data_IF_915106590850
#
_entry.id   IF_915106590850
#
_cell.length_a   1.000
_cell.length_b   1.000
_cell.length_c   1.000
_cell.angle_alpha   90.00
_cell.angle_beta   90.00
_cell.angle_gamma   90.00
#
_symmetry.space_group_name_H-M   'P 1'
#
loop_
_entity.id
_entity.type
_entity.pdbx_description
1 polymer ?
#
# COMPACT_ATOMS: atom_id res chain seq x y z
N UNK A 1 -3.65 -26.91 16.49
CA UNK A 1 -2.23 -26.85 16.30
C UNK A 1 -1.88 -25.50 15.67
N UNK A 2 -1.43 -24.47 16.39
CA UNK A 2 -1.18 -22.97 15.51
C UNK A 2 0.12 -23.16 14.09
N UNK A 3 -0.21 -22.79 13.53
CA UNK A 3 0.74 -22.48 11.65
C UNK A 3 1.35 -21.59 12.80
N UNK A 4 2.90 -21.52 12.59
CA UNK A 4 3.81 -20.49 12.09
C UNK A 4 3.83 -19.48 10.76
N UNK A 5 3.38 -18.65 10.22
CA UNK A 5 2.97 -18.06 9.17
C UNK A 5 4.28 -16.51 9.20
N UNK A 6 5.39 -16.95 8.34
CA UNK A 6 6.74 -15.87 8.18
C UNK A 6 6.26 -14.83 7.15
N UNK A 7 6.36 -13.73 7.41
CA UNK A 7 6.04 -12.78 6.86
C UNK A 7 7.63 -12.03 6.68
N UNK A 8 7.50 -11.80 5.10
CA UNK A 8 9.09 -11.08 4.40
C UNK A 8 8.80 -9.47 3.73
N UNK A 9 9.21 -8.81 4.02
CA UNK A 9 9.86 -7.70 3.49
C UNK A 9 11.16 -7.59 3.38
N UNK A 10 11.51 -6.75 2.06
CA UNK A 10 12.87 -6.09 2.15
C UNK A 10 12.99 -4.75 2.02
N UNK A 11 11.84 -4.24 2.16
CA UNK A 11 11.78 -2.59 2.17
C UNK A 11 12.92 -1.88 3.14
N UNK A 12 13.20 -0.31 2.54
CA UNK A 12 14.22 0.10 3.19
C UNK A 12 13.23 1.23 3.96
N UNK A 13 11.88 1.61 3.88
CA UNK A 13 11.15 2.60 4.41
C UNK A 13 9.66 2.09 4.47
N UNK A 14 8.80 3.14 5.18
CA UNK A 14 7.72 2.61 5.58
C UNK A 14 6.45 3.51 4.58
N UNK A 15 5.61 2.50 4.53
CA UNK A 15 4.80 2.62 3.35
C UNK A 15 3.46 2.33 3.28
N UNK A 16 2.67 2.14 2.32
CA UNK A 16 1.49 1.40 2.09
C UNK A 16 1.52 -0.02 2.13
N UNK A 17 2.21 -0.70 1.60
CA UNK A 17 2.79 -1.75 1.80
C UNK A 17 3.37 -2.65 2.99
N UNK A 18 3.91 -1.87 3.85
CA UNK A 18 4.03 -1.67 5.26
C UNK A 18 3.11 -1.97 6.42
N UNK A 19 2.21 -0.72 5.83
CA UNK A 19 0.62 -0.77 6.99
C UNK A 19 -0.19 -1.67 6.00
N UNK A 20 -0.35 -2.23 4.98
CA UNK A 20 -0.94 -3.42 4.75
C UNK A 20 -0.56 -4.68 5.59
N UNK A 21 0.54 -4.66 5.80
CA UNK A 21 1.08 -5.77 6.39
C UNK A 21 0.82 -5.62 7.83
N UNK A 22 0.97 -4.76 8.47
CA UNK A 22 0.35 -4.43 9.86
C UNK A 22 -1.26 -4.51 9.74
N UNK A 23 -2.27 -4.47 8.75
CA UNK A 23 -3.64 -4.85 8.83
C UNK A 23 -3.73 -6.27 9.24
N UNK A 24 -2.77 -7.06 8.26
CA UNK A 24 -2.79 -8.56 8.21
C UNK A 24 -2.25 -8.94 9.79
N UNK A 25 -1.51 -8.67 10.27
CA UNK A 25 -0.80 -8.75 11.54
C UNK A 25 -2.39 -8.93 12.72
N UNK A 26 -2.69 -7.49 12.62
CA UNK A 26 -4.19 -7.21 13.09
C UNK A 26 -5.44 -7.80 13.10
N UNK A 27 -5.41 -8.58 12.28
CA UNK A 27 -6.61 -8.86 12.17
C UNK A 27 -6.53 -10.55 11.61
N UNK A 28 -5.26 -11.38 11.60
CA UNK A 28 -5.46 -13.00 11.44
C UNK A 28 -5.84 -13.37 12.60
N UNK A 29 -6.29 -14.71 12.73
CA UNK A 29 -6.62 -15.22 14.12
C UNK A 29 -5.50 -15.85 14.37
N UNK A 30 -5.06 -15.39 15.69
CA UNK A 30 -3.87 -16.04 16.56
C UNK A 30 -4.31 -17.53 16.58
N UNK A 31 -4.99 -17.72 17.07
CA UNK A 31 -5.58 -19.06 17.36
C UNK A 31 -5.13 -20.62 16.29
N UNK A 32 -5.20 -19.94 15.43
CA UNK A 32 -4.91 -20.94 13.81
C UNK A 32 -3.51 -20.21 13.15
N UNK A 33 -3.35 -18.72 13.46
CA UNK A 33 -1.49 -18.49 12.77
C UNK A 33 -1.02 -17.63 13.74
N UNK A 34 0.42 -18.15 13.79
CA UNK A 34 1.21 -17.24 14.47
C UNK A 34 1.80 -16.15 13.41
N UNK A 35 1.63 -15.37 13.07
CA UNK A 35 2.14 -14.49 12.39
C UNK A 35 3.79 -13.96 12.94
N UNK A 36 5.26 -14.28 12.02
CA UNK A 36 6.46 -13.79 12.51
C UNK A 36 7.02 -12.53 11.13
N UNK A 37 7.95 -11.87 11.43
CA UNK A 37 7.71 -10.82 10.92
C UNK A 37 9.36 -11.07 10.58
N UNK A 38 9.84 -11.36 9.21
CA UNK A 38 11.82 -11.25 9.26
C UNK A 38 11.91 -10.10 7.91
N UNK A 39 12.87 -8.79 8.66
CA UNK A 39 12.95 -7.83 7.77
C UNK A 39 14.49 -7.76 7.63
N UNK A 40 14.69 -6.27 6.95
CA UNK A 40 16.16 -6.15 7.03
C UNK A 40 16.54 -5.06 7.69
N UNK A 41 17.62 -4.80 8.76
CA UNK A 41 18.05 -3.43 9.39
C UNK A 41 17.90 -2.30 9.00
N UNK A 42 17.08 -1.84 8.50
CA UNK A 42 16.36 -0.55 8.07
C UNK A 42 15.79 0.67 9.03
N UNK A 43 16.62 1.67 9.37
CA UNK A 43 16.05 2.39 9.91
C UNK A 43 14.27 3.09 9.40
N UNK A 44 14.40 3.19 8.06
CA UNK A 44 13.47 3.79 7.91
C UNK A 44 11.92 2.97 7.90
N UNK A 45 12.26 1.73 8.52
CA UNK A 45 10.95 0.55 8.44
C UNK A 45 10.66 0.48 10.17
N UNK A 46 11.08 1.48 11.03
CA UNK A 46 10.91 1.76 12.51
C UNK A 46 9.23 1.61 12.51
N UNK A 47 8.66 2.29 12.18
CA UNK A 47 6.67 2.34 12.11
C UNK A 47 6.49 1.42 11.90
N UNK A 48 7.25 0.05 11.14
CA UNK A 48 6.41 -1.26 11.21
C UNK A 48 6.90 -2.63 11.99
N UNK A 49 8.25 -2.17 12.49
CA UNK A 49 8.87 -2.58 13.52
C UNK A 49 8.12 -2.34 15.25
N UNK A 50 7.57 -1.17 15.41
CA UNK A 50 7.25 -0.44 16.88
C UNK A 50 5.20 -1.13 16.37
N UNK A 51 4.53 -1.37 15.15
CA UNK A 51 3.36 -1.51 15.08
C UNK A 51 3.21 -2.97 15.47
N UNK A 52 4.49 -3.80 14.77
CA UNK A 52 4.52 -5.33 15.08
C UNK A 52 4.89 -6.21 16.11
N UNK A 53 5.49 -4.75 16.86
CA UNK A 53 5.77 -5.45 18.61
C UNK A 53 4.54 -4.83 19.74
N UNK A 54 3.80 -3.79 18.79
CA UNK A 54 2.64 -3.78 19.53
C UNK A 54 1.47 -4.95 19.32
N UNK A 55 1.65 -5.11 18.59
CA UNK A 55 0.36 -6.54 17.95
C UNK A 55 1.08 -8.28 18.49
N UNK A 56 1.75 -8.08 19.15
CA UNK A 56 3.14 -9.30 19.92
C UNK A 56 3.32 -10.07 18.51
N UNK A 57 3.74 -9.59 17.39
CA UNK A 57 3.82 -9.75 16.25
C UNK A 57 5.67 -10.27 16.67
N UNK A 58 6.37 -11.81 16.53
CA UNK A 58 7.75 -12.08 16.47
C UNK A 58 8.50 -11.20 15.49
N UNK A 59 9.74 -10.58 16.03
CA UNK A 59 10.52 -10.01 14.89
C UNK A 59 11.56 -10.91 14.84
N UNK A 60 12.01 -10.99 13.45
CA UNK A 60 13.45 -11.52 12.77
C UNK A 60 14.32 -10.99 11.81
N UNK A 61 15.73 -10.54 12.81
CA UNK A 61 16.39 -9.76 11.89
C UNK A 61 17.21 -10.59 11.05
N UNK A 62 16.89 -10.56 9.59
CA UNK A 62 18.14 -10.74 8.31
C UNK A 62 18.86 -9.83 7.81
N UNK A 63 19.90 -10.33 7.41
CA UNK A 63 20.91 -9.34 6.42
C UNK A 63 20.73 -9.14 5.59
N UNK A 64 20.72 -8.25 4.73
CA UNK A 64 20.30 -8.00 3.49
C UNK A 64 21.11 -8.39 2.38
N UNK A 65 20.93 -9.11 1.43
CA UNK A 65 22.42 -9.66 0.55
C UNK A 65 22.78 -8.75 -0.71
N UNK A 66 23.58 -8.47 -0.74
CA UNK A 66 24.18 -7.41 -1.93
C UNK A 66 25.65 -8.15 -2.03
N UNK A 67 25.38 -8.26 -3.77
CA UNK A 67 25.83 -8.86 -4.19
C UNK A 67 26.54 -10.76 -4.41
N UNK A 68 26.83 -10.80 -5.48
CA UNK A 68 27.60 -12.01 -5.17
C UNK A 68 27.79 -12.79 -3.94
N UNK A 69 28.97 -12.94 -3.37
CA UNK A 69 29.44 -13.15 -2.44
C UNK A 69 28.61 -12.97 -1.10
N UNK A 70 27.97 -12.05 -0.86
CA UNK A 70 27.07 -11.98 0.12
C UNK A 70 26.16 -12.76 0.49
N UNK A 71 25.37 -13.11 -1.01
CA UNK A 71 24.65 -13.92 -0.80
C UNK A 71 24.98 -15.54 -0.61
N UNK A 72 26.11 -15.95 -0.81
CA UNK A 72 26.49 -17.00 -1.10
C UNK A 72 27.28 -17.19 0.50
N UNK A 73 27.40 -16.37 1.38
CA UNK A 73 28.10 -16.10 2.44
C UNK A 73 26.46 -16.11 3.86
N UNK A 74 25.49 -15.56 3.67
CA UNK A 74 24.54 -14.92 4.08
C UNK A 74 23.44 -15.81 4.19
N UNK A 75 22.89 -16.49 2.89
CA UNK A 75 21.89 -17.57 2.21
C UNK A 75 21.60 -18.57 3.62
N UNK A 76 22.84 -19.28 3.99
CA UNK A 76 22.81 -20.52 4.80
C UNK A 76 22.39 -19.66 6.12
N UNK A 77 22.92 -18.97 6.67
CA UNK A 77 21.82 -17.95 8.17
C UNK A 77 20.66 -17.63 7.80
N UNK A 78 19.96 -17.46 6.97
CA UNK A 78 18.64 -16.95 6.75
C UNK A 78 18.00 -18.07 6.67
N UNK A 79 18.91 -19.22 5.56
CA UNK A 79 17.61 -20.59 5.56
C UNK A 79 17.91 -21.11 6.75
N UNK A 80 18.60 -21.03 7.55
CA UNK A 80 18.79 -21.65 9.45
C UNK A 80 17.83 -20.72 10.00
N UNK A 81 17.96 -19.57 10.19
CA UNK A 81 16.75 -18.82 11.50
C UNK A 81 15.31 -19.09 10.53
N UNK A 82 15.24 -19.56 9.37
CA UNK A 82 13.69 -19.97 8.93
C UNK A 82 13.29 -20.60 9.07
N UNK A 83 14.05 -22.19 8.91
CA UNK A 83 14.20 -23.49 9.71
C UNK A 83 13.48 -23.93 10.99
N UNK A 84 14.50 -22.90 12.10
CA UNK A 84 13.99 -22.46 13.45
C UNK A 84 12.76 -22.22 13.71
N UNK A 85 12.11 -21.52 12.67
CA UNK A 85 10.66 -20.66 13.31
C UNK A 85 9.25 -21.81 13.02
N UNK A 86 9.79 -22.95 12.14
CA UNK A 86 9.32 -24.12 11.74
C UNK A 86 7.79 -23.41 10.64
N UNK A 87 7.97 -22.73 9.64
CA UNK A 87 6.95 -22.02 9.31
C UNK A 87 6.26 -22.87 8.48
N UNK A 88 4.67 -22.81 8.22
CA UNK A 88 3.76 -23.71 7.28
C UNK A 88 3.94 -22.95 6.69
N UNK A 89 3.59 -21.57 6.23
CA UNK A 89 3.76 -20.82 5.37
C UNK A 89 4.91 -19.17 5.13
N UNK A 90 5.66 -19.43 4.02
CA UNK A 90 6.42 -17.85 4.11
C UNK A 90 5.46 -17.24 3.27
N UNK A 91 5.30 -16.18 3.66
CA UNK A 91 4.41 -15.03 2.82
C UNK A 91 5.59 -13.68 2.08
N UNK A 92 5.82 -13.40 1.31
CA UNK A 92 6.91 -12.25 0.50
C UNK A 92 5.80 -11.32 0.64
N UNK A 93 5.84 -9.96 0.59
CA UNK A 93 5.14 -8.71 -0.08
C UNK A 93 6.50 -8.12 -0.79
N UNK A 94 5.67 -8.05 -1.79
CA UNK A 94 6.64 -7.69 -2.88
C UNK A 94 6.29 -5.79 -3.43
N UNK A 95 7.03 -5.40 -3.31
CA UNK A 95 6.97 -3.88 -3.98
C UNK A 95 7.39 -3.74 -5.28
N UNK A 96 8.16 -4.51 -5.59
CA UNK A 96 8.54 -4.46 -7.13
C UNK A 96 9.04 -5.85 -8.30
N UNK A 97 9.19 -5.97 -8.91
CA UNK A 97 9.60 -7.43 -9.72
C UNK A 97 10.25 -8.49 -9.12
N UNK A 98 11.53 -8.11 -8.48
CA UNK A 98 12.40 -8.99 -7.81
C UNK A 98 12.59 -8.81 -6.41
N UNK A 99 11.92 -7.70 -6.24
CA UNK A 99 11.81 -7.81 -4.32
C UNK A 99 11.94 -8.88 -3.80
N UNK A 100 12.22 -9.30 -2.67
CA UNK A 100 11.93 -10.48 -1.77
C UNK A 100 12.65 -11.82 -2.06
N UNK A 101 13.11 -11.75 -3.17
CA UNK A 101 13.62 -12.98 -4.44
C UNK A 101 14.87 -13.81 -3.15
N UNK A 102 15.71 -13.21 -2.39
CA UNK A 102 16.38 -13.58 -1.50
C UNK A 102 15.71 -14.27 -0.50
N UNK A 103 14.53 -14.10 0.09
CA UNK A 103 13.79 -14.49 1.21
C UNK A 103 13.03 -15.94 0.27
N UNK A 104 12.56 -15.47 -1.30
CA UNK A 104 12.06 -16.51 -1.62
C UNK A 104 12.85 -17.99 -2.14
N UNK A 105 14.05 -17.77 -2.31
CA UNK A 105 14.54 -18.80 -2.51
C UNK A 105 15.79 -19.46 -1.08
N UNK A 106 15.38 -18.49 0.03
CA UNK A 106 15.54 -19.29 1.48
C UNK A 106 14.48 -20.00 1.78
N UNK A 107 13.25 -19.48 1.45
CA UNK A 107 11.70 -20.41 1.61
C UNK A 107 12.20 -21.99 0.64
N UNK A 108 11.95 -22.07 -0.39
CA UNK A 108 12.32 -23.12 -1.07
C UNK A 108 13.63 -23.84 -0.63
N UNK A 109 14.80 -23.63 0.00
CA UNK A 109 15.90 -24.16 0.36
C UNK A 109 15.61 -24.33 1.93
N UNK A 110 14.62 -23.77 2.74
CA UNK A 110 14.26 -24.29 3.70
C UNK A 110 12.85 -25.36 3.72
N UNK A 111 12.73 -25.31 2.54
CA UNK A 111 11.43 -26.43 2.19
C UNK A 111 10.41 -25.98 2.56
N UNK A 112 9.49 -24.77 3.24
CA UNK A 112 8.46 -24.53 3.74
C UNK A 112 7.42 -24.89 3.34
N UNK A 113 6.24 -25.54 3.36
CA UNK A 113 5.24 -26.19 2.73
C UNK A 113 4.55 -25.02 1.71
N UNK A 114 4.11 -23.84 1.89
CA UNK A 114 3.37 -23.05 1.38
C UNK A 114 4.42 -21.78 1.06
N UNK A 115 4.60 -21.48 -0.37
CA UNK A 115 5.28 -20.04 -0.73
C UNK A 115 4.42 -18.93 -1.00
N UNK A 116 3.78 -18.47 -0.91
CA UNK A 116 2.86 -16.52 -0.89
C UNK A 116 3.70 -15.55 -1.26
N UNK A 117 3.35 -14.70 -2.48
CA UNK A 117 3.95 -13.33 -2.71
C UNK A 117 3.01 -12.25 -3.10
N UNK A 118 3.05 -11.44 -2.37
CA UNK A 118 1.90 -10.59 -2.37
C UNK A 118 2.45 -9.48 -3.41
N UNK A 119 1.96 -9.34 -4.53
CA UNK A 119 2.28 -8.04 -5.20
C UNK A 119 1.53 -6.77 -5.02
N UNK A 120 2.19 -5.70 -4.42
CA UNK A 120 1.66 -4.65 -3.68
C UNK A 120 1.76 -3.32 -5.00
N UNK A 121 2.37 -3.82 -5.46
CA UNK A 121 2.88 -2.46 -6.86
C UNK A 121 3.38 -3.17 -7.99
N UNK A 122 3.10 -2.51 -8.95
CA UNK A 122 3.68 -3.37 -10.41
C UNK A 122 4.57 -1.84 -11.26
N UNK A 123 5.94 -1.75 -11.02
CA UNK A 123 6.41 -0.53 -11.80
C UNK A 123 6.72 -1.06 -12.59
N UNK A 124 6.70 -0.42 -14.22
CA UNK A 124 7.20 -0.50 -15.42
C UNK A 124 8.46 -0.14 -15.52
N UNK A 125 9.48 -1.08 -15.03
CA UNK A 125 11.07 -0.61 -15.52
C UNK A 125 11.25 -1.95 -17.07
N UNK A 126 11.98 -1.30 -17.75
CA UNK A 126 12.62 -2.04 -19.00
C UNK A 126 13.39 -3.12 -17.86
N UNK A 127 12.72 -4.23 -18.12
CA UNK A 127 13.64 -5.10 -17.83
C UNK A 127 14.48 -5.90 -19.17
N UNK A 128 15.23 -6.14 -18.55
CA UNK A 128 16.93 -6.95 -18.89
C UNK A 128 16.26 -8.71 -19.08
N UNK A 129 16.92 -9.10 -20.00
CA UNK A 129 16.44 -10.93 -20.75
C UNK A 129 17.01 -11.86 -19.18
N UNK A 130 17.82 -11.07 -18.75
CA UNK A 130 18.53 -11.56 -17.54
C UNK A 130 17.30 -11.68 -16.22
N UNK A 131 16.83 -10.39 -16.11
CA UNK A 131 15.80 -10.14 -14.79
C UNK A 131 14.52 -11.23 -15.23
N UNK A 132 14.21 -11.03 -16.71
CA UNK A 132 13.00 -11.85 -16.61
C UNK A 132 13.44 -13.13 -16.53
N UNK A 133 14.60 -13.94 -16.74
CA UNK A 133 15.12 -15.31 -16.22
C UNK A 133 14.89 -15.31 -14.66
N UNK A 134 15.83 -14.33 -14.11
CA UNK A 134 15.72 -14.55 -12.54
C UNK A 134 14.29 -14.44 -12.06
N UNK A 135 13.38 -13.80 -12.31
CA UNK A 135 12.17 -13.75 -12.10
C UNK A 135 10.89 -15.16 -12.71
N UNK A 136 11.34 -15.42 -13.82
CA UNK A 136 10.74 -17.03 -14.02
C UNK A 136 11.07 -18.05 -13.15
N UNK A 137 12.77 -17.81 -12.79
CA UNK A 137 13.11 -19.13 -11.60
C UNK A 137 12.40 -18.89 -10.72
N UNK A 138 11.99 -17.40 -10.05
CA UNK A 138 12.11 -17.19 -8.56
C UNK A 138 10.35 -17.37 -8.68
N UNK A 139 9.23 -17.43 -9.63
CA UNK A 139 8.18 -18.04 -10.32
C UNK A 139 7.74 -19.44 -10.02
N UNK A 140 9.04 -20.35 -10.22
CA UNK A 140 8.28 -22.02 -9.93
C UNK A 140 8.37 -21.68 -8.14
N UNK A 141 9.08 -21.24 -7.65
CA UNK A 141 9.10 -21.41 -6.32
C UNK A 141 7.40 -20.73 -5.54
N UNK A 142 6.77 -19.96 -6.08
CA UNK A 142 5.80 -19.10 -5.34
C UNK A 142 4.26 -19.93 -5.84
N UNK A 143 3.86 -20.63 -4.87
CA UNK A 143 2.69 -21.84 -5.22
C UNK A 143 1.24 -20.53 -5.61
N UNK A 144 0.94 -19.28 -5.16
CA UNK A 144 -0.09 -18.55 -5.06
C UNK A 144 0.75 -16.87 -5.10
N UNK A 145 0.41 -16.31 -5.94
CA UNK A 145 0.71 -15.18 -6.15
C UNK A 145 -1.14 -14.17 -5.72
N UNK A 146 -0.94 -13.11 -4.82
CA UNK A 146 -1.93 -12.54 -4.55
C UNK A 146 -1.19 -10.79 -5.43
N UNK A 147 -2.49 -10.44 -6.12
CA UNK A 147 -2.20 -9.15 -6.56
C UNK A 147 -3.52 -8.29 -6.19
N UNK A 148 -3.30 -7.12 -5.63
CA UNK A 148 -3.53 -6.68 -5.11
C UNK A 148 -4.77 -5.58 -5.84
N UNK A 149 -4.73 -5.68 -6.99
CA UNK A 149 -5.72 -5.24 -7.87
C UNK A 149 -5.45 -6.31 -9.30
N UNK A 150 -6.43 -6.31 -10.11
CA UNK A 150 -6.57 -6.97 -11.43
C UNK A 150 -5.75 -6.29 -12.54
N UNK A 151 -5.41 -5.33 -12.41
CA UNK A 151 -4.22 -4.38 -13.09
C UNK A 151 -2.90 -5.22 -12.49
N UNK A 152 -2.48 -5.21 -11.30
CA UNK A 152 -1.11 -5.79 -11.10
C UNK A 152 -1.23 -7.32 -11.57
N UNK A 153 -2.65 -7.85 -11.29
CA UNK A 153 -2.73 -9.57 -11.82
C UNK A 153 -2.49 -9.45 -13.36
N UNK A 154 -3.19 -8.49 -14.04
CA UNK A 154 -2.72 -8.76 -15.70
C UNK A 154 -1.24 -8.30 -15.99
N UNK A 155 -0.91 -7.13 -15.04
CA UNK A 155 0.66 -7.38 -15.37
C UNK A 155 1.40 -8.21 -14.79
N UNK A 156 0.96 -9.35 -13.80
CA UNK A 156 2.14 -10.43 -13.80
C UNK A 156 2.21 -11.49 -14.47
N UNK A 157 0.99 -11.44 -14.73
CA UNK A 157 -0.09 -12.75 -16.21
C UNK A 157 0.89 -11.74 -17.38
N UNK A 158 1.15 -11.26 -17.97
CA UNK A 158 1.82 -10.41 -19.03
C UNK A 158 2.81 -10.34 -19.15
N UNK A 159 3.71 -9.62 -18.12
CA UNK A 159 5.21 -9.34 -18.16
C UNK A 159 5.84 -10.50 -18.03
N UNK A 160 5.86 -11.42 -16.53
CA UNK A 160 6.11 -12.31 -16.04
C UNK A 160 5.82 -13.63 -16.72
N UNK A 161 4.71 -14.21 -17.14
CA UNK A 161 4.05 -15.26 -17.85
C UNK A 161 3.58 -16.20 -16.57
N UNK A 162 3.20 -15.89 -15.29
CA UNK A 162 2.91 -16.36 -14.69
C UNK A 162 1.58 -16.75 -14.81
N UNK A 163 0.97 -18.20 -14.22
CA UNK A 163 -0.09 -18.98 -14.96
C UNK A 163 -1.27 -18.40 -14.25
N UNK A 164 -2.30 -17.85 -14.78
CA UNK A 164 -3.49 -17.36 -14.17
C UNK A 164 -4.25 -18.05 -13.12
N UNK A 165 -3.52 -19.50 -13.08
CA UNK A 165 -4.20 -20.35 -12.12
C UNK A 165 -3.34 -20.28 -10.66
N UNK A 166 -2.46 -19.35 -10.66
CA UNK A 166 -1.30 -19.03 -9.93
C UNK A 166 -1.43 -17.60 -9.23
N UNK A 167 -2.28 -16.75 -9.66
CA UNK A 167 -3.03 -15.45 -9.58
C UNK A 167 -4.02 -15.30 -8.47
N UNK A 168 -3.92 -14.72 -7.63
CA UNK A 168 -5.60 -14.59 -6.57
C UNK A 168 -5.44 -13.27 -6.80
N UNK A 169 -6.98 -12.15 -6.84
CA UNK A 169 -6.91 -11.30 -6.74
C UNK A 169 -7.18 -10.91 -5.32
N UNK A 170 -6.80 -10.42 -4.85
CA UNK A 170 -7.46 -9.92 -3.01
C UNK A 170 -7.10 -8.37 -2.90
N UNK A 171 -7.79 -7.46 -2.80
CA UNK A 171 -7.82 -6.30 -3.13
C UNK A 171 -7.10 -5.55 -1.77
N UNK A 172 -6.20 -5.10 -1.33
CA UNK A 172 -5.71 -3.90 -0.19
C UNK A 172 -7.18 -3.35 0.45
N UNK A 173 -7.08 -3.61 2.09
CA UNK A 173 -8.56 -3.53 2.88
C UNK A 173 -7.80 -2.80 3.80
N UNK A 174 -8.79 -1.94 4.37
CA UNK A 174 -8.24 -1.61 5.94
C UNK A 174 -9.48 -1.14 6.80
N UNK A 175 -8.97 -1.25 8.05
CA UNK A 175 -9.73 -1.42 9.28
C UNK A 175 -10.53 0.05 9.45
N UNK A 176 -12.10 -0.10 9.20
CA UNK A 176 -13.03 1.05 8.91
C UNK A 176 -13.31 1.86 9.91
N UNK A 177 -13.21 1.44 11.75
CA UNK A 177 -13.29 1.99 13.00
C UNK A 177 -12.63 3.84 13.22
N UNK A 178 -11.28 3.62 12.75
CA UNK A 178 -10.28 4.33 13.04
C UNK A 178 -10.74 5.85 12.40
N UNK A 179 -11.86 5.95 10.88
CA UNK A 179 -12.03 6.90 9.92
C UNK A 179 -13.43 7.33 10.52
N UNK A 180 -14.12 6.94 11.63
CA UNK A 180 -15.62 7.24 12.04
C UNK A 180 -14.83 8.58 13.37
N UNK A 181 -14.57 9.24 13.02
CA UNK A 181 -13.96 10.59 13.78
C UNK A 181 -15.41 11.73 13.02
N UNK A 182 -15.48 12.47 14.23
CA UNK A 182 -16.04 13.95 14.01
C UNK A 182 -14.70 14.99 13.75
N UNK A 183 -15.14 15.50 12.88
CA UNK A 183 -13.86 17.17 12.86
C UNK A 183 -13.49 17.54 13.92
N UNK A 184 -11.97 18.04 14.15
CA UNK A 184 -11.65 18.75 14.38
C UNK A 184 -11.68 20.46 14.58
N UNK A 185 -12.48 21.39 15.56
CA UNK A 185 -12.45 22.19 14.24
C UNK A 185 -10.74 23.05 14.94
N UNK A 186 -10.40 22.96 15.91
CA UNK A 186 -8.95 23.00 16.82
C UNK A 186 -8.20 23.22 15.57
N UNK A 187 -8.21 21.58 15.21
CA UNK A 187 -6.77 21.15 14.26
C UNK A 187 -6.93 21.91 13.27
N UNK A 188 -8.51 22.03 12.20
CA UNK A 188 -9.15 22.62 11.19
C UNK A 188 -8.82 23.98 11.17
N UNK A 189 -8.69 25.12 12.33
CA UNK A 189 -7.88 25.86 12.64
C UNK A 189 -6.84 26.38 12.16
N UNK A 190 -5.51 25.30 12.94
CA UNK A 190 -4.62 25.29 12.89
C UNK A 190 -3.90 25.04 11.65
N UNK A 191 -4.52 24.48 11.07
CA UNK A 191 -4.27 23.68 9.65
C UNK A 191 -4.69 25.20 8.51
N UNK A 192 -5.89 25.21 8.19
CA UNK A 192 -6.39 26.33 7.39
C UNK A 192 -6.55 28.10 7.79
N UNK A 193 -5.81 28.28 9.17
CA UNK A 193 -6.08 30.07 9.44
C UNK A 193 -7.33 30.38 9.48
N UNK A 194 -8.33 29.57 9.32
CA UNK A 194 -10.00 29.69 9.47
C UNK A 194 -11.16 28.14 9.52
N UNK A 195 -12.05 28.23 9.89
CA UNK A 195 -12.96 26.66 10.09
C UNK A 195 -13.86 26.91 8.58
N UNK A 196 -13.80 28.17 7.62
CA UNK A 196 -14.12 28.17 6.28
C UNK A 196 -13.62 28.40 5.35
N UNK A 197 -12.24 28.43 5.19
CA UNK A 197 -11.37 27.85 3.93
C UNK A 197 -11.10 26.35 3.59
N UNK A 198 -11.51 25.70 2.18
CA UNK A 198 -11.87 24.39 1.70
C UNK A 198 -10.06 24.01 1.87
N UNK A 199 -10.23 22.98 2.86
CA UNK A 199 -8.71 22.07 3.13
C UNK A 199 -8.97 20.95 1.61
N UNK A 200 -7.66 20.85 1.00
CA UNK A 200 -7.99 19.56 -0.18
C UNK A 200 -6.33 18.93 0.51
N UNK A 201 -6.59 17.69 1.35
CA UNK A 201 -5.51 16.64 1.58
C UNK A 201 -4.57 15.61 0.82
N UNK A 202 -3.50 15.78 0.63
CA UNK A 202 -2.90 14.08 0.64
C UNK A 202 -2.16 13.69 1.43
N UNK A 203 -2.26 12.67 1.95
CA UNK A 203 -1.52 11.44 2.55
C UNK A 203 -0.52 10.58 1.92
N UNK A 204 0.50 10.85 1.40
CA UNK A 204 1.01 10.32 0.78
C UNK A 204 3.18 10.20 1.15
N UNK A 205 3.51 9.62 0.46
CA UNK A 205 5.20 9.74 0.44
C UNK A 205 5.30 10.65 -0.34
N UNK A 206 6.34 11.42 -0.05
CA UNK A 206 6.73 12.73 -0.99
C UNK A 206 7.89 11.71 -2.19
N UNK A 207 7.23 11.16 -3.37
CA UNK A 207 7.91 10.68 -3.85
C UNK A 207 7.53 10.81 -5.49
N UNK A 208 8.59 11.13 -6.36
CA UNK A 208 8.05 11.53 -8.00
C UNK A 208 6.47 10.54 -8.22
N UNK A 209 6.92 9.05 -8.07
CA UNK A 209 5.28 8.49 -8.09
C UNK A 209 3.99 9.00 -7.58
N UNK A 210 4.22 9.32 -6.69
CA UNK A 210 2.62 10.09 -5.97
C UNK A 210 2.62 11.51 -6.65
N UNK A 211 3.02 12.45 -7.73
CA UNK A 211 2.99 12.97 -8.66
C UNK A 211 2.29 14.63 -8.38
N UNK A 212 3.05 14.59 -6.90
CA UNK A 212 2.94 16.08 -5.76
C UNK A 212 2.96 17.23 -6.90
N UNK A 213 4.03 17.29 -7.54
CA UNK A 213 4.52 18.15 -8.99
C UNK A 213 3.31 18.50 -9.43
N UNK A 214 1.94 17.91 -10.28
CA UNK A 214 1.06 17.67 -10.82
C UNK A 214 0.07 18.60 -9.74
N UNK A 215 -0.13 18.00 -8.75
CA UNK A 215 -0.84 18.75 -7.55
C UNK A 215 -0.27 20.06 -6.87
N UNK A 216 0.68 20.67 -7.02
CA UNK A 216 1.23 22.44 -7.25
C UNK A 216 0.70 23.16 -8.07
N UNK A 217 0.98 22.49 -9.34
CA UNK A 217 0.51 23.12 -10.23
C UNK A 217 -1.25 23.66 -10.57
N UNK A 218 -2.03 22.43 -10.03
CA UNK A 218 -3.50 22.47 -9.93
C UNK A 218 -3.67 23.18 -8.60
N UNK A 219 -2.62 23.50 -7.63
CA UNK A 219 -3.36 24.44 -6.56
C UNK A 219 -2.81 26.12 -6.76
N UNK A 220 -1.92 26.52 -7.34
CA UNK A 220 -2.08 27.48 -8.47
C UNK A 220 -3.18 27.70 -9.36
N UNK A 221 -3.74 27.07 -9.73
CA UNK A 221 -5.08 27.12 -10.61
C UNK A 221 -6.73 27.30 -9.43
N UNK A 222 -6.44 26.93 -8.23
CA UNK A 222 -7.28 26.88 -7.49
C UNK A 222 -7.03 27.65 -5.49
N UNK A 223 -7.41 29.16 -5.78
CA UNK A 223 -6.79 30.06 -4.73
C UNK A 223 -7.21 29.97 -3.94
N UNK A 224 -8.42 29.40 -4.13
CA UNK A 224 -9.79 29.64 -2.83
C UNK A 224 -9.15 28.58 -1.60
N UNK A 225 -8.31 27.14 -1.26
CA UNK A 225 -8.06 26.09 -1.00
C UNK A 225 -7.07 26.08 0.08
N UNK A 226 -6.81 25.74 0.89
CA UNK A 226 -5.63 25.09 1.52
C UNK A 226 -5.28 23.70 0.78
N UNK A 227 -3.83 23.83 0.72
CA UNK A 227 -3.43 22.14 0.25
C UNK A 227 -2.68 21.86 1.01
N UNK A 228 -2.69 20.30 1.53
CA UNK A 228 -2.03 19.63 3.03
C UNK A 228 -1.54 18.79 2.30
N UNK A 229 0.10 18.50 2.46
CA UNK A 229 0.59 17.48 1.75
C UNK A 229 1.28 16.88 3.28
N UNK A 230 0.27 15.37 3.75
CA UNK A 230 0.69 14.79 4.54
C UNK A 230 1.80 13.55 4.23
N UNK A 231 3.41 13.63 4.60
CA UNK A 231 3.98 12.00 4.07
C UNK A 231 5.15 12.92 4.23
N UNK A 232 6.67 11.83 4.26
CA UNK A 232 7.40 12.81 3.58
C UNK A 232 8.50 11.46 3.03
N UNK A 233 9.39 12.16 2.13
CA UNK A 233 10.43 11.43 1.31
C UNK A 233 11.52 12.22 0.17
N UNK A 234 11.98 11.15 -0.88
CA UNK A 234 13.38 12.33 -0.95
C UNK A 234 12.81 13.17 -2.03
N UNK A 235 11.39 13.83 -2.30
CA UNK A 235 11.26 14.68 -3.10
C UNK A 235 10.85 15.90 -2.50
N UNK A 236 10.54 16.19 -1.32
CA UNK A 236 10.34 17.57 -0.49
C UNK A 236 10.68 18.43 -0.19
N UNK A 237 12.29 18.49 -0.53
CA UNK A 237 13.19 19.67 -1.28
C UNK A 237 12.89 20.08 -1.91
N UNK A 238 12.69 19.67 -3.23
CA UNK A 238 12.27 19.78 -4.72
C UNK A 238 10.78 20.45 -4.67
N UNK A 239 9.26 19.56 -3.94
CA UNK A 239 8.41 20.25 -4.05
C UNK A 239 8.05 21.56 -3.33
N UNK A 240 8.52 21.82 -1.93
CA UNK A 240 8.66 23.00 -1.54
C UNK A 240 9.73 24.22 -1.87
N UNK A 241 10.08 23.65 -2.86
CA UNK A 241 10.96 24.61 -3.60
C UNK A 241 10.03 25.26 -5.17
N UNK A 242 9.38 23.97 -5.37
CA UNK A 242 8.44 24.01 -6.67
C UNK A 242 7.03 24.88 -6.13
N UNK A 243 6.61 24.91 -4.55
CA UNK A 243 5.87 25.85 -4.17
C UNK A 243 6.24 27.20 -3.85
N UNK A 244 7.44 27.58 -3.26
CA UNK A 244 7.64 29.57 -3.22
C UNK A 244 7.82 29.31 -4.93
N UNK A 245 8.31 28.78 -6.05
CA UNK A 245 7.94 29.29 -6.99
C UNK A 245 6.93 29.74 -7.97
N UNK A 246 6.11 28.94 -7.79
CA UNK A 246 4.60 28.93 -7.86
C UNK A 246 3.52 30.15 -7.06
N UNK A 247 4.27 30.83 -6.03
CA UNK A 247 3.69 31.45 -4.97
C UNK A 247 3.10 30.66 -4.38
N UNK A 248 2.86 29.88 -3.59
CA UNK A 248 2.11 28.87 -3.07
C UNK A 248 2.33 28.70 -1.33
N UNK A 249 3.51 29.46 -1.21
CA UNK A 249 4.25 28.96 0.55
C UNK A 249 3.27 29.46 1.55
N UNK A 250 2.10 30.28 1.73
CA UNK A 250 0.95 30.50 2.60
C UNK A 250 -0.35 29.91 2.09
N UNK A 251 -0.33 28.51 1.21
CA UNK A 251 -1.49 27.70 0.70
C UNK A 251 -1.19 26.35 0.89
N UNK A 252 -0.01 26.27 0.60
CA UNK A 252 0.46 24.61 0.89
C UNK A 252 1.60 24.51 2.14
N UNK A 253 1.02 23.48 2.31
CA UNK A 253 1.22 23.01 4.04
C UNK A 253 2.18 21.36 3.90
N UNK A 254 3.89 21.05 4.08
CA UNK A 254 4.17 20.09 3.97
C UNK A 254 4.34 19.53 5.93
N UNK A 255 3.03 18.94 6.06
CA UNK A 255 3.28 18.39 7.60
C UNK A 255 4.41 17.38 7.48
N UNK A 256 4.90 16.72 7.25
CA UNK A 256 5.99 15.66 7.15
C UNK A 256 5.32 13.97 7.80
N UNK A 257 5.83 13.31 7.70
CA UNK A 257 5.37 12.21 8.21
C UNK A 257 4.22 12.14 9.28
N UNK A 258 3.00 11.95 9.72
CA UNK A 258 1.64 11.87 10.30
C UNK A 258 1.20 10.52 11.00
N UNK A 259 1.12 10.54 11.89
CA UNK A 259 0.00 9.52 12.52
C UNK A 259 -0.97 9.51 13.14
N UNK A 260 -1.48 10.80 12.69
CA UNK A 260 -3.01 11.27 13.01
C UNK A 260 -3.88 11.22 11.77
N UNK A 261 -3.78 10.50 10.78
CA UNK A 261 -4.49 10.61 9.87
C UNK A 261 -5.74 10.53 10.01
N UNK A 262 -6.05 9.81 10.34
CA UNK A 262 -7.87 10.19 10.62
C UNK A 262 -8.28 11.11 11.34
N UNK A 263 -7.48 11.99 11.71
CA UNK A 263 -7.88 13.32 12.45
C UNK A 263 -8.14 14.38 11.31
N UNK A 264 -6.87 14.26 10.01
CA UNK A 264 -6.38 15.07 9.37
C UNK A 264 -7.36 14.66 8.45
N UNK A 265 -8.08 13.48 7.76
CA UNK A 265 -9.27 13.28 6.93
C UNK A 265 -10.13 13.50 7.28
N UNK A 266 -10.87 13.61 8.76
CA UNK A 266 -11.91 14.49 9.59
C UNK A 266 -12.08 15.86 9.39
N UNK A 267 -10.52 16.42 9.11
CA UNK A 267 -10.96 17.75 8.86
C UNK A 267 -10.47 18.61 7.58
N UNK A 268 -10.60 17.68 7.08
CA UNK A 268 -10.56 18.03 5.17
C UNK A 268 -11.94 17.88 4.31
N UNK A 269 -12.10 18.85 3.50
CA UNK A 269 -13.12 18.74 2.69
C UNK A 269 -13.01 18.16 1.42
N UNK A 270 -11.61 17.77 0.53
CA UNK A 270 -11.23 17.24 -0.26
C UNK A 270 -10.27 16.51 0.03
N UNK A 271 -10.09 15.11 -0.62
CA UNK A 271 -8.75 14.04 -0.47
C UNK A 271 -8.51 14.07 -2.13
N UNK A 272 -7.33 14.43 -2.17
CA UNK A 272 -6.82 13.88 -3.69
C UNK A 272 -5.37 13.45 -3.65
N UNK A 273 -5.45 12.22 -5.16
CA UNK A 273 -4.17 11.66 -4.99
C UNK A 273 -3.68 11.69 -6.37
N UNK A 274 -2.82 12.27 -6.71
CA UNK A 274 -2.90 12.44 -8.22
C UNK A 274 -1.15 11.60 -9.02
N UNK A 275 -1.28 10.24 -8.21
CA UNK A 275 -0.33 9.50 -8.47
C UNK A 275 -0.15 9.11 -9.64
N UNK A 276 1.18 9.01 -10.53
CA UNK A 276 1.23 8.39 -11.89
C UNK A 276 1.35 6.63 -12.11
N UNK A 277 1.13 6.36 -10.63
CA UNK A 277 1.10 4.58 -10.67
C UNK A 277 0.47 4.04 -9.77
N UNK A 278 -0.32 3.45 -9.84
CA UNK A 278 -0.63 2.38 -8.20
C UNK A 278 -0.85 0.97 -8.34
N UNK A 279 -1.14 0.47 -7.40
CA UNK A 279 -1.37 -1.07 -6.95
C UNK A 279 -3.05 -0.57 -7.06
N UNK A 280 -3.45 -0.56 -5.46
CA UNK A 280 -4.30 -0.58 -4.78
C UNK A 280 -4.33 0.69 -3.59
N UNK A 281 -4.18 1.97 -3.93
CA UNK A 281 -3.57 2.80 -2.44
C UNK A 281 -4.43 2.87 -1.27
N UNK A 282 -4.36 2.52 0.07
CA UNK A 282 -4.56 2.51 1.16
C UNK A 282 -5.01 3.91 1.28
N UNK A 283 -4.68 4.84 0.95
CA UNK A 283 -4.75 6.48 1.30
C UNK A 283 -6.29 6.63 0.78
N UNK A 284 -6.71 6.41 -0.55
CA UNK A 284 -8.07 6.66 -1.32
C UNK A 284 -8.87 5.70 -0.36
N UNK A 285 -9.22 4.45 0.49
CA UNK A 285 -9.63 3.72 0.99
C UNK A 285 -9.77 4.50 1.87
N UNK A 286 -9.16 5.15 2.75
CA UNK A 286 -8.90 5.87 4.41
C UNK A 286 -9.92 7.23 4.05
N UNK A 287 -9.84 7.54 2.72
CA UNK A 287 -10.38 9.01 2.57
C UNK A 287 -11.67 8.38 2.49
N UNK A 288 -12.31 7.61 1.23
CA UNK A 288 -13.26 6.74 1.63
C UNK A 288 -14.41 6.42 2.65
N UNK A 289 -13.47 6.03 3.62
CA UNK A 289 -14.07 5.45 4.81
C UNK A 289 -14.46 6.59 5.74
N UNK A 290 -13.14 7.64 5.81
CA UNK A 290 -13.51 8.89 6.55
C UNK A 290 -15.15 9.83 5.88
N UNK A 291 -15.51 9.37 5.15
CA UNK A 291 -16.55 10.09 4.12
C UNK A 291 -16.38 11.55 3.85
N UNK A 292 -14.98 11.29 3.05
CA UNK A 292 -14.40 12.29 2.16
C UNK A 292 -14.91 11.99 0.78
N UNK A 293 -15.17 13.04 -0.23
CA UNK A 293 -14.84 13.01 -1.67
C UNK A 293 -13.38 12.82 -2.13
N UNK A 294 -13.45 12.06 -2.93
CA UNK A 294 -12.08 11.66 -3.56
C UNK A 294 -11.72 12.12 -5.19
N UNK A 295 -10.73 12.69 -5.32
CA UNK A 295 -10.39 12.65 -6.84
C UNK A 295 -8.84 12.23 -6.62
N UNK A 296 -8.86 10.95 -7.75
CA UNK A 296 -7.52 10.43 -7.91
C UNK A 296 -6.77 10.19 -9.60
N UNK A 297 -6.15 10.24 -10.00
CA UNK A 297 -5.32 10.02 -10.95
C UNK A 297 -6.30 8.60 -11.66
N UNK A 298 -6.62 8.45 -12.74
CA UNK A 298 -6.75 7.06 -13.51
C UNK A 298 -5.66 6.03 -13.87
N UNK A 299 -5.15 5.45 -13.01
CA UNK A 299 -3.61 4.53 -12.87
C UNK A 299 -4.02 3.62 -12.07
N UNK A 300 -3.51 2.78 -12.60
CA UNK A 300 -3.26 1.22 -11.22
C UNK A 300 -4.99 0.77 -10.77
N UNK A 301 -4.94 0.49 -9.94
CA UNK A 301 -6.32 0.27 -9.31
C UNK A 301 -7.24 1.33 -8.27
N UNK A 302 -6.77 2.49 -8.41
CA UNK A 302 -7.61 3.68 -8.65
C UNK A 302 -8.93 3.34 -9.07
N UNK A 303 -9.22 3.05 -10.08
CA UNK A 303 -10.05 2.99 -11.10
C UNK A 303 -10.62 1.39 -10.27
N UNK A 304 -10.29 0.48 -9.36
CA UNK A 304 -11.09 -0.48 -9.30
C UNK A 304 -11.34 -0.01 -7.44
N UNK A 305 -11.02 1.47 -6.97
CA UNK A 305 -11.03 1.61 -5.64
C UNK A 305 -12.44 2.77 -6.22
N UNK A 306 -12.00 3.76 -6.93
CA UNK A 306 -13.40 4.51 -7.13
C UNK A 306 -13.71 4.51 -8.42
N UNK A 307 -15.46 4.33 -8.65
CA UNK A 307 -16.15 4.26 -10.10
C UNK A 307 -16.57 5.94 -9.88
N UNK A 308 -16.17 6.43 -11.42
CA UNK A 308 -15.81 7.84 -11.84
C UNK A 308 -17.17 8.29 -11.66
N UNK A 309 -17.51 9.62 -11.08
CA UNK A 309 -18.58 10.18 -11.18
C UNK A 309 -19.76 9.56 -9.83
N UNK A 310 -19.53 8.99 -9.50
CA UNK A 310 -20.84 8.15 -8.42
C UNK A 310 -19.63 7.99 -7.18
N UNK A 311 -18.25 7.38 -6.93
CA UNK A 311 -17.68 7.20 -5.45
C UNK A 311 -16.86 8.32 -5.32
N UNK A 312 -16.56 8.63 -6.55
CA UNK A 312 -15.39 9.86 -6.57
C UNK A 312 -14.78 10.45 -7.73
N UNK A 313 -13.99 10.81 -8.20
CA UNK A 313 -13.58 11.35 -9.65
C UNK A 313 -12.28 11.21 -9.84
N UNK A 314 -11.94 10.46 -11.19
CA UNK A 314 -10.94 10.00 -12.09
C UNK A 314 -10.38 10.98 -13.15
N UNK A 315 -9.14 11.73 -12.71
CA UNK A 315 -8.79 12.30 -14.07
C UNK A 315 -6.99 12.13 -14.54
N UNK A 316 -7.29 12.30 -15.60
CA UNK A 316 -5.63 11.95 -16.34
C UNK A 316 -4.58 12.01 -15.44
N UNK A 317 -3.47 11.05 -15.43
CA UNK A 317 -2.66 11.24 -14.90
C UNK A 317 -2.02 12.72 -15.45
N UNK A 318 -0.90 13.35 -14.57
CA UNK A 318 -0.05 14.59 -15.35
C UNK A 318 -0.56 15.38 -15.80
N UNK A 319 -1.61 15.57 -14.86
CA UNK A 319 -2.42 16.44 -15.70
C UNK A 319 -2.85 17.85 -14.99
N UNK A 320 -2.49 19.02 -14.70
CA UNK A 320 -2.51 19.67 -13.35
C UNK A 320 -4.25 20.48 -14.05
N UNK A 321 -4.59 21.00 -15.07
CA UNK A 321 -5.68 21.46 -15.72
C UNK A 321 -6.94 20.66 -15.27
N UNK A 322 -6.54 19.66 -15.90
CA UNK A 322 -8.05 18.39 -15.45
C UNK A 322 -8.10 18.41 -13.76
N UNK A 323 -7.35 18.24 -13.16
CA UNK A 323 -7.09 18.15 -11.69
C UNK A 323 -7.82 19.68 -10.90
N UNK A 324 -7.09 20.27 -11.33
CA UNK A 324 -7.67 21.81 -10.85
C UNK A 324 -9.28 21.92 -11.17
N UNK A 325 -9.96 21.45 -12.25
CA UNK A 325 -10.75 21.83 -12.76
C UNK A 325 -11.74 20.85 -11.80
N UNK A 326 -11.36 19.82 -11.68
CA UNK A 326 -12.02 18.73 -10.78
C UNK A 326 -12.36 18.78 -9.34
N UNK A 327 -11.01 19.49 -8.48
CA UNK A 327 -11.21 20.00 -7.20
C UNK A 327 -11.71 21.41 -7.20
N UNK A 328 -11.71 22.32 -7.74
CA UNK A 328 -13.01 23.15 -8.34
C UNK A 328 -14.64 22.63 -8.38
N UNK A 329 -14.66 21.89 -9.26
CA UNK A 329 -16.06 21.32 -9.15
C UNK A 329 -16.45 20.94 -8.38
N UNK A 330 -15.99 19.80 -7.34
CA UNK A 330 -16.01 19.29 -5.99
C UNK A 330 -16.29 20.43 -5.00
N UNK A 331 -15.47 21.18 -4.74
CA UNK A 331 -15.28 22.39 -3.36
C UNK A 331 -16.65 23.11 -4.06
N UNK A 332 -16.90 23.84 -4.94
CA UNK A 332 -17.59 24.70 -5.64
C UNK A 332 -19.37 24.32 -5.63
N UNK A 333 -19.48 22.56 -5.40
CA UNK A 333 -20.59 21.83 -5.77
C UNK A 333 -20.63 21.07 -4.05
N UNK A 334 -21.16 20.69 -2.87
CA UNK A 334 -21.39 20.88 -2.29
C UNK A 334 -22.24 19.44 -1.97
N UNK A 335 -23.38 19.14 -2.88
CA UNK A 335 -24.53 18.38 -3.13
C UNK A 335 -23.48 17.09 -4.01
N UNK A 336 -22.56 17.50 -5.21
CA UNK A 336 -21.49 16.77 -5.43
C UNK A 336 -21.17 15.53 -4.44
N UNK A 337 -20.36 16.57 -3.98
CA UNK A 337 -19.38 16.58 -2.73
C UNK A 337 -19.76 15.59 -2.05
N UNK A 338 -20.69 15.44 -1.10
CA UNK A 338 -21.85 14.75 -0.41
C UNK A 338 -22.34 13.31 -0.73
N UNK A 339 -22.48 13.25 -1.57
CA UNK A 339 -23.03 12.40 -2.54
C UNK A 339 -21.66 11.45 -3.24
N UNK A 340 -20.59 11.71 -4.02
CA UNK A 340 -19.67 11.22 -4.03
C UNK A 340 -18.78 10.43 -2.45
N UNK A 341 -18.81 10.95 -1.42
CA UNK A 341 -18.21 10.91 -0.17
C UNK A 341 -18.98 9.57 0.44
N UNK A 342 -20.29 9.76 0.18
CA UNK A 342 -21.28 8.89 1.20
C UNK A 342 -22.02 7.49 0.03
N UNK A 343 -21.59 7.50 -1.19
CA UNK A 343 -20.82 6.36 -2.25
C UNK A 343 -19.70 5.83 -1.94
N UNK A 344 -18.66 6.53 -1.58
CA UNK A 344 -17.55 6.18 -1.88
C UNK A 344 -17.34 5.42 -0.29
N UNK A 345 -17.40 6.11 0.71
CA UNK A 345 -17.90 5.13 2.11
C UNK A 345 -18.46 4.01 2.27
N UNK A 346 -19.77 3.97 1.33
CA UNK A 346 -20.60 2.60 0.83
C UNK A 346 -19.58 1.69 0.45
N UNK A 347 -19.25 1.99 -0.70
CA UNK A 347 -18.20 1.18 -1.38
C UNK A 347 -17.38 0.42 -0.62
N UNK A 348 -16.34 1.07 0.42
CA UNK A 348 -15.10 0.95 0.74
C UNK A 348 -15.48 0.10 2.00
N UNK A 349 -16.82 0.50 2.90
CA UNK A 349 -17.47 -0.46 3.68
C UNK A 349 -17.98 -2.15 3.44
N UNK A 350 -17.84 -1.97 1.95
CA UNK A 350 -18.81 -3.24 1.39
C UNK A 350 -17.64 -3.75 0.32
N UNK A 351 -16.16 -3.73 0.27
CA UNK A 351 -15.65 -4.04 -0.89
C UNK A 351 -14.33 -3.91 -0.64
N UNK A 352 -13.78 -3.63 0.53
CA UNK A 352 -12.15 -3.08 0.72
C UNK A 352 -12.21 -3.00 2.31
N UNK A 353 -12.77 -3.90 3.37
CA UNK A 353 -12.72 -4.01 4.48
C UNK A 353 -11.36 -4.70 4.92
N UNK A 354 -10.58 -4.29 6.22
CA UNK A 354 -9.18 -5.52 6.22
C UNK A 354 -10.11 -7.27 6.44
N UNK A 355 -10.88 -7.29 7.19
CA UNK A 355 -11.18 -8.03 7.53
C UNK A 355 -11.90 -9.30 6.20
N UNK A 356 -12.59 -8.40 5.62
CA UNK A 356 -12.75 -9.51 4.09
C UNK A 356 -11.50 -9.87 3.53
N UNK A 357 -10.37 -8.73 3.53
CA UNK A 357 -8.94 -9.16 3.09
C UNK A 357 -8.73 -9.97 4.03
N UNK A 358 -8.26 -9.87 4.88
CA UNK A 358 -7.30 -10.93 5.80
C UNK A 358 -8.46 -12.17 5.52
N UNK A 359 -9.45 -12.43 6.26
CA UNK A 359 -9.99 -13.68 5.64
C UNK A 359 -9.32 -14.51 3.92
N UNK A 360 -9.60 -13.68 2.41
CA UNK A 360 -9.36 -14.21 1.60
C UNK A 360 -7.73 -14.55 1.58
N UNK A 361 -7.02 -13.47 2.12
CA UNK A 361 -5.55 -14.01 2.72
C UNK A 361 -5.12 -15.79 3.26
N UNK A 362 -6.08 -15.57 4.51
CA UNK A 362 -5.98 -16.90 5.36
C UNK A 362 -6.98 -17.82 4.59
N UNK A 363 -7.71 -17.92 3.86
CA UNK A 363 -8.30 -19.08 2.82
C UNK A 363 -7.05 -19.37 1.63
N UNK A 364 -6.24 -18.21 1.33
CA UNK A 364 -5.66 -18.96 0.48
C UNK A 364 -3.84 -19.65 1.36
N UNK A 365 -3.52 -19.55 2.22
CA UNK A 365 -3.10 -20.58 3.06
C UNK A 365 -3.45 -21.80 2.94
N UNK A 366 -4.68 -22.19 3.62
CA UNK A 366 -5.16 -23.48 3.78
C UNK A 366 -5.43 -23.75 2.35
N UNK A 367 -6.01 -23.61 1.49
CA UNK A 367 -5.72 -23.43 -0.03
C UNK A 367 -4.95 -24.25 -0.47
N UNK A 368 -3.49 -23.90 -0.18
CA UNK A 368 -1.93 -24.65 -0.45
C UNK A 368 -1.77 -25.28 0.30
N UNK A 369 -1.74 -25.12 1.54
CA UNK A 369 -1.65 -26.39 2.84
C UNK A 369 -2.38 -27.81 2.59
N UNK A 370 -3.43 -27.79 2.41
CA UNK A 370 -4.39 -28.58 2.09
C UNK A 370 -3.96 -29.77 0.79
N UNK A 371 -3.91 -28.61 -0.11
CA UNK A 371 -3.53 -29.20 -1.59
C UNK A 371 -1.85 -30.06 -1.15
N UNK A 372 -1.05 -29.67 -0.31
CA UNK A 372 0.41 -30.32 -0.26
C UNK A 372 -0.46 -31.50 0.45
N UNK A 373 -1.07 -31.36 1.55
CA UNK A 373 -1.53 -32.38 2.35
C UNK A 373 -1.70 -33.78 1.65
N UNK A 374 -2.43 -33.79 0.68
CA UNK A 374 -3.00 -34.66 -0.17
C UNK A 374 -1.89 -35.22 -1.27
N UNK A 375 -0.90 -34.41 -1.34
CA UNK A 375 0.03 -34.91 -2.65
C UNK A 375 1.20 -35.49 -2.04
N UNK A 376 1.15 -35.69 -0.46
CA UNK A 376 2.25 -35.86 0.14
C UNK A 376 1.74 -37.54 1.17
N UNK A 377 0.21 -37.60 1.70
CA UNK A 377 0.01 -39.17 1.89
C UNK A 377 -0.42 -38.87 3.44
N UNK A 378 0.25 -37.42 3.83
CA UNK A 378 -0.32 -37.57 5.50
C UNK A 378 -1.86 -37.31 5.66
N UNK A 379 -2.00 -38.87 6.00
CA UNK A 379 -3.30 -39.37 6.64
C UNK A 379 -3.44 -39.41 8.46
#
# INVERSE_FOLDING_TARGET
MTRTVVHFLDSAEFGGTEQAVLHIFAGLDQRYWRPVLFHHPEPGITPLLKGAEALNVKLRQVPRMQGKQSFVTRLPKFVRELRAEHPAVFHAHLNGPLACKDGLIAAALARVPAVVATAQLFVNLPLCRFTHAQHRFVSTIVDRYIAVSHEVATRLGKTFRIPAAKINVVHNGIPLSPFNRPANAALRTALAGSTEQPIVLTTARLAEQKGHCYLLKAAALVPEAIFILAGDGPERANLEWQARELGLSKRVLFLGYRHDVPDLLACCDLFVLPSLFEGLPLSILEAMAANKPVIASAVGGNDEAIVHGETGLLVPPADPAALAEAIQRVLSNPDLARRLAVAGKARVHEQFSAEAMIRRVADIYEEILSTHEVRHGYH
#
